data_IF_794461504861
#
_entry.id   IF_794461504861
#
_cell.length_a   1.000
_cell.length_b   1.000
_cell.length_c   1.000
_cell.angle_alpha   90.00
_cell.angle_beta   90.00
_cell.angle_gamma   90.00
#
_symmetry.space_group_name_H-M   'P 1'
#
loop_
_entity.id
_entity.type
_entity.pdbx_description
1 polymer ?
#
# COMPACT_ATOMS: atom_id res chain seq x y z
N UNK A 1 -21.50 3.69 7.44
CA UNK A 1 -20.89 2.60 8.40
C UNK A 1 -22.37 1.36 8.04
N UNK A 2 -23.06 1.07 7.10
CA UNK A 2 -24.12 0.15 7.07
C UNK A 2 -22.90 -0.57 5.69
N UNK A 3 -22.16 0.10 5.35
CA UNK A 3 -21.42 -0.76 4.08
C UNK A 3 -19.93 -1.57 4.66
N UNK A 4 -19.72 -0.87 6.28
CA UNK A 4 -18.27 -1.10 6.94
C UNK A 4 -18.42 -2.38 7.95
N UNK A 5 -17.46 -3.15 8.32
CA UNK A 5 -16.87 -4.14 8.95
C UNK A 5 -16.64 -3.21 9.95
N UNK A 6 -16.43 -3.05 10.95
CA UNK A 6 -15.68 -1.99 12.23
C UNK A 6 -14.64 -3.20 12.98
N UNK A 7 -13.39 -3.28 13.41
CA UNK A 7 -12.85 -3.97 14.19
C UNK A 7 -12.49 -3.09 15.18
N UNK A 8 -13.18 -2.98 16.68
CA UNK A 8 -12.29 -2.08 17.65
C UNK A 8 -11.63 -2.85 18.64
N UNK A 9 -11.30 -4.21 18.51
CA UNK A 9 -10.43 -4.91 19.17
C UNK A 9 -8.88 -5.40 18.34
N UNK A 10 -8.12 -4.39 17.63
CA UNK A 10 -7.12 -4.72 17.03
C UNK A 10 -6.21 -4.44 18.24
N UNK A 11 -5.54 -5.44 18.56
CA UNK A 11 -4.01 -5.11 19.35
C UNK A 11 -2.63 -6.14 19.00
N UNK A 12 -1.86 -5.86 19.38
CA UNK A 12 -0.51 -6.57 19.18
C UNK A 12 0.31 -5.87 20.20
N UNK A 13 1.89 -6.27 20.35
CA UNK A 13 2.64 -6.39 21.81
C UNK A 13 3.56 -5.53 21.45
N UNK A 14 3.69 -4.40 19.93
CA UNK A 14 4.56 -3.85 19.30
C UNK A 14 4.10 -2.67 19.17
N UNK A 15 4.53 -1.57 20.23
CA UNK A 15 4.04 0.11 19.98
C UNK A 15 5.43 0.65 19.05
N UNK A 16 4.86 0.39 17.92
CA UNK A 16 6.31 0.95 17.13
C UNK A 16 5.74 0.62 15.54
N UNK A 17 6.22 1.93 14.99
CA UNK A 17 6.40 1.49 13.53
C UNK A 17 6.47 0.09 12.92
N UNK A 18 5.37 -0.29 12.04
CA UNK A 18 6.02 -1.92 11.65
C UNK A 18 4.82 -2.35 10.44
N UNK A 19 5.09 -1.46 9.41
CA UNK A 19 4.35 -1.89 8.30
C UNK A 19 4.66 -3.15 8.06
N UNK A 20 5.86 -3.03 7.77
CA UNK A 20 5.92 -4.96 7.86
C UNK A 20 5.23 -6.12 8.18
N UNK A 21 5.22 -5.93 9.69
CA UNK A 21 4.10 -6.67 10.61
C UNK A 21 2.90 -6.68 10.25
N UNK A 22 2.52 -5.45 9.93
CA UNK A 22 0.76 -4.97 9.71
C UNK A 22 0.30 -6.06 8.38
N UNK A 23 1.58 -6.04 7.59
CA UNK A 23 1.28 -6.54 6.28
C UNK A 23 1.98 -7.68 5.58
N UNK A 24 2.41 -8.69 6.74
CA UNK A 24 3.38 -9.86 6.24
C UNK A 24 3.09 -10.53 7.39
N UNK A 25 3.53 -11.89 7.43
CA UNK A 25 3.61 -13.04 8.74
C UNK A 25 4.48 -12.59 9.46
N UNK A 26 5.16 -11.50 9.34
CA UNK A 26 6.75 -11.12 10.34
C UNK A 26 5.95 -11.77 12.20
N UNK A 27 6.40 -12.68 12.66
CA UNK A 27 6.39 -12.80 13.72
C UNK A 27 6.70 -11.93 15.32
N UNK A 28 7.14 -10.72 14.92
CA UNK A 28 7.89 -9.68 15.43
C UNK A 28 7.72 -8.82 14.96
N UNK A 29 7.98 -7.64 15.08
CA UNK A 29 8.75 -6.40 14.87
C UNK A 29 9.86 -5.29 15.98
N UNK A 30 10.78 -4.46 15.39
CA UNK A 30 11.75 -3.92 16.49
C UNK A 30 12.42 -2.83 14.99
N UNK A 31 12.43 -2.19 16.01
CA UNK A 31 13.08 -0.57 14.97
C UNK A 31 14.25 -1.04 14.20
N UNK A 32 14.92 -1.97 14.67
CA UNK A 32 16.20 -2.42 13.79
C UNK A 32 15.13 -2.90 12.94
N UNK A 33 14.59 -3.61 12.35
CA UNK A 33 14.00 -4.49 11.76
C UNK A 33 13.64 -3.85 10.33
N UNK A 34 12.54 -2.16 11.23
CA UNK A 34 11.78 -1.38 10.44
C UNK A 34 13.34 -0.49 9.61
N UNK A 35 14.45 -0.91 9.68
CA UNK A 35 14.81 -0.27 9.03
C UNK A 35 16.01 -1.03 7.82
N UNK A 36 15.75 -2.09 7.89
CA UNK A 36 16.51 -3.24 7.26
C UNK A 36 15.59 -3.94 5.59
N UNK A 37 14.87 -3.28 4.77
CA UNK A 37 13.99 -3.39 4.03
C UNK A 37 14.11 -5.07 3.24
N UNK A 38 15.38 -5.53 3.29
CA UNK A 38 15.81 -6.97 2.70
C UNK A 38 16.39 -7.90 3.75
N UNK A 39 16.34 -7.80 5.04
CA UNK A 39 16.92 -8.60 6.17
C UNK A 39 16.02 -9.87 5.62
N UNK A 40 16.88 -11.27 5.93
CA UNK A 40 16.10 -12.48 5.80
C UNK A 40 14.93 -12.95 6.55
N UNK A 41 15.19 -12.09 8.03
CA UNK A 41 13.63 -11.93 9.08
C UNK A 41 12.73 -11.43 8.51
N UNK A 42 12.70 -10.44 7.41
CA UNK A 42 11.57 -10.54 7.03
C UNK A 42 10.56 -11.61 6.36
N UNK A 43 8.93 -10.97 6.19
CA UNK A 43 8.29 -11.87 5.51
C UNK A 43 7.95 -11.30 4.36
N UNK A 44 6.80 -11.86 3.07
CA UNK A 44 6.90 -11.36 2.07
C UNK A 44 5.49 -10.56 2.33
N UNK A 45 5.34 -9.09 2.15
CA UNK A 45 4.32 -8.60 1.57
C UNK A 45 3.05 -9.43 1.34
N UNK A 46 1.97 -9.55 2.12
CA UNK A 46 0.38 -9.67 1.38
C UNK A 46 0.51 -9.70 0.43
N UNK A 47 0.30 -8.69 -0.63
CA UNK A 47 -0.03 -8.57 -1.86
C UNK A 47 1.68 -9.17 -3.02
N UNK A 48 2.66 -9.03 -2.87
CA UNK A 48 3.50 -10.26 -3.29
C UNK A 48 3.12 -11.78 -2.80
N UNK A 49 2.82 -12.03 -1.24
CA UNK A 49 2.51 -13.30 -1.89
C UNK A 49 0.82 -14.00 -2.62
N UNK A 50 0.34 -12.71 -3.28
CA UNK A 50 -1.05 -12.95 -3.52
C UNK A 50 -0.61 -13.40 -4.95
N UNK A 51 0.30 -12.23 -5.64
CA UNK A 51 1.08 -12.67 -6.84
C UNK A 51 1.81 -13.52 -7.04
N UNK A 52 2.73 -14.03 -5.90
CA UNK A 52 3.15 -15.53 -6.37
C UNK A 52 2.41 -16.65 -6.37
N UNK A 53 1.10 -16.80 -5.64
CA UNK A 53 0.63 -17.87 -5.38
C UNK A 53 -0.46 -17.89 -6.89
N UNK A 54 -0.96 -16.51 -7.49
CA UNK A 54 -1.30 -16.65 -8.80
C UNK A 54 -0.94 -17.14 -9.97
N UNK A 55 0.39 -16.61 -10.12
CA UNK A 55 1.53 -17.06 -11.09
C UNK A 55 1.96 -18.49 -10.95
N UNK A 56 1.84 -19.23 -9.50
CA UNK A 56 2.46 -20.14 -9.62
C UNK A 56 1.28 -21.35 -9.54
N UNK A 57 -0.03 -21.15 -9.48
CA UNK A 57 -1.45 -21.79 -9.73
C UNK A 57 -2.04 -21.91 -11.35
N UNK A 58 -1.73 -20.91 -12.04
CA UNK A 58 -1.67 -20.71 -13.59
C UNK A 58 -3.31 -19.66 -13.39
N UNK A 59 -3.46 -19.32 -12.13
CA UNK A 59 -4.64 -18.44 -11.55
C UNK A 59 -4.53 -16.82 -12.34
N UNK A 60 -3.19 -16.42 -12.81
CA UNK A 60 -3.36 -14.94 -13.31
C UNK A 60 -3.97 -15.10 -14.62
N UNK A 61 -4.72 -14.30 -14.19
CA UNK A 61 -5.73 -13.52 -15.46
C UNK A 61 -4.82 -12.91 -16.71
N UNK A 62 -5.57 -13.45 -18.02
CA UNK A 62 -4.74 -12.54 -18.44
C UNK A 62 -4.79 -11.07 -19.04
N UNK A 63 -4.75 -10.45 -18.08
CA UNK A 63 -5.17 -9.00 -17.73
C UNK A 63 -4.25 -8.39 -17.63
N UNK A 64 -4.11 -7.34 -18.59
CA UNK A 64 -2.71 -6.03 -19.03
C UNK A 64 -2.07 -5.24 -18.03
N UNK A 65 -3.19 -5.47 -16.88
CA UNK A 65 -2.95 -4.27 -15.27
C UNK A 65 -1.89 -5.50 -14.60
N UNK A 66 -1.20 -5.19 -13.73
CA UNK A 66 -0.21 -5.96 -12.86
C UNK A 66 -0.69 -6.45 -11.85
N UNK A 67 -0.48 -7.77 -11.03
CA UNK A 67 -1.54 -7.98 -10.12
C UNK A 67 -1.29 -7.22 -8.95
N UNK A 68 0.06 -6.62 -8.61
CA UNK A 68 0.19 -5.92 -7.39
C UNK A 68 1.28 -4.70 -7.32
N UNK A 69 -0.03 -3.50 -7.25
CA UNK A 69 0.56 -2.38 -7.32
C UNK A 69 1.10 -1.20 -5.89
N UNK A 70 1.55 -0.50 -5.83
CA UNK A 70 1.46 0.34 -4.96
C UNK A 70 1.41 1.95 -5.59
N UNK A 71 0.62 2.62 -4.99
CA UNK A 71 0.54 4.70 -5.19
C UNK A 71 0.40 4.54 -3.62
N UNK A 72 0.79 6.34 -4.09
CA UNK A 72 1.16 6.96 -4.96
C UNK A 72 2.59 6.91 -5.76
N UNK A 73 4.08 6.35 -4.61
CA UNK A 73 5.00 6.17 -5.16
C UNK A 73 5.72 5.04 -3.96
N UNK A 74 6.83 5.11 -4.33
CA UNK A 74 7.42 3.87 -3.62
C UNK A 74 7.62 4.36 -1.89
N UNK A 75 6.94 3.41 -1.52
CA UNK A 75 6.84 3.57 -0.05
C UNK A 75 8.08 4.53 0.72
N UNK A 76 8.03 5.64 1.34
CA UNK A 76 9.06 6.06 2.11
C UNK A 76 9.90 7.46 1.34
N UNK A 77 9.78 7.54 0.64
CA UNK A 77 10.74 7.81 -0.70
C UNK A 77 10.70 9.40 -0.50
N UNK A 78 9.37 9.81 -0.47
CA UNK A 78 9.39 11.51 -1.14
C UNK A 78 9.49 12.08 0.61
N UNK A 79 9.91 11.43 1.89
CA UNK A 79 9.92 12.29 2.95
C UNK A 79 11.21 12.19 3.26
N UNK A 80 12.36 14.07 3.97
CA UNK A 80 13.49 13.88 4.42
C UNK A 80 13.76 13.04 5.79
N UNK A 81 12.64 12.72 6.13
CA UNK A 81 12.54 12.04 7.54
C UNK A 81 13.53 10.52 6.96
N UNK A 82 12.95 10.01 6.38
CA UNK A 82 13.36 8.82 5.82
C UNK A 82 14.37 8.66 4.55
N UNK A 83 14.66 10.05 3.44
CA UNK A 83 14.84 10.10 2.16
C UNK A 83 15.92 10.95 1.74
N UNK A 84 16.68 11.53 2.56
CA UNK A 84 18.05 11.66 2.25
C UNK A 84 19.08 10.65 2.51
N UNK A 85 18.76 9.73 2.22
CA UNK A 85 19.64 8.74 1.37
C UNK A 85 20.48 7.13 2.37
N UNK A 86 19.95 7.42 3.05
CA UNK A 86 20.64 6.39 4.19
C UNK A 86 19.72 5.14 4.83
N UNK A 87 18.30 5.90 5.40
CA UNK A 87 17.33 4.98 5.72
C UNK A 87 15.89 3.98 4.89
N UNK A 88 15.97 3.41 4.08
CA UNK A 88 14.84 3.15 3.53
C UNK A 88 14.23 2.15 4.84
N UNK A 89 13.05 2.27 4.72
CA UNK A 89 11.94 1.55 5.54
C UNK A 89 11.78 0.12 5.30
N UNK A 90 11.47 -0.86 6.32
CA UNK A 90 10.87 -2.08 6.10
C UNK A 90 9.41 -1.40 5.37
N UNK A 91 9.15 -2.12 4.13
CA UNK A 91 8.04 -1.74 3.79
C UNK A 91 7.25 -2.69 3.04
N UNK A 92 6.09 -2.89 2.21
CA UNK A 92 5.54 -3.85 1.12
C UNK A 92 6.76 -4.52 0.54
N UNK A 93 7.64 -5.51 0.34
CA UNK A 93 8.42 -5.85 -0.06
C UNK A 93 8.35 -7.66 0.04
N UNK A 94 8.73 -7.91 -1.35
CA UNK A 94 8.58 -9.11 -1.19
C UNK A 94 9.55 -10.68 -0.81
N UNK A 95 10.32 -9.62 0.17
CA UNK A 95 11.30 -10.13 0.59
C UNK A 95 12.56 -11.51 0.00
N UNK A 96 12.09 -12.83 0.77
CA UNK A 96 12.94 -13.97 -0.44
C UNK A 96 11.82 -14.08 -1.20
N UNK A 97 10.39 -14.09 -1.77
CA UNK A 97 10.18 -14.15 -2.56
C UNK A 97 11.33 -13.54 -4.12
N UNK A 98 11.58 -12.73 -3.45
CA UNK A 98 12.58 -11.72 -4.53
C UNK A 98 11.85 -10.50 -5.40
N UNK A 99 12.27 -9.86 -6.01
CA UNK A 99 12.11 -8.43 -6.18
C UNK A 99 11.28 -8.50 -7.26
N UNK A 100 10.61 -10.17 -7.86
CA UNK A 100 9.59 -9.97 -9.09
C UNK A 100 8.18 -9.90 -8.57
N UNK A 101 8.48 -10.02 -7.36
CA UNK A 101 7.00 -10.34 -6.55
C UNK A 101 6.59 -8.71 -5.82
N UNK A 102 7.68 -7.71 -5.46
CA UNK A 102 7.81 -6.68 -4.95
C UNK A 102 6.14 -5.78 -6.13
N UNK A 103 5.62 -5.04 -5.44
CA UNK A 103 4.61 -3.82 -6.28
C UNK A 103 4.82 -3.34 -6.77
N UNK A 104 4.46 -2.93 -7.91
CA UNK A 104 4.89 -2.11 -9.10
C UNK A 104 3.92 -0.63 -8.48
N UNK A 105 5.54 0.20 -8.59
CA UNK A 105 5.11 1.12 -7.90
C UNK A 105 4.56 2.80 -9.00
N UNK A 106 3.52 2.99 -8.82
CA UNK A 106 3.89 4.77 -9.02
C UNK A 106 4.71 5.42 -8.71
N UNK A 107 4.44 6.75 -9.80
CA UNK A 107 4.77 8.03 -9.17
C UNK A 107 3.91 8.71 -9.55
N UNK A 108 3.61 10.01 -8.73
CA UNK A 108 2.59 11.61 -8.63
C UNK A 108 3.51 12.32 -8.79
N UNK A 109 3.57 13.16 -9.97
CA UNK A 109 3.89 14.69 -10.12
C UNK A 109 3.23 16.00 -9.49
N UNK A 110 1.83 16.11 -9.10
CA UNK A 110 1.41 16.81 -8.77
C UNK A 110 1.68 17.61 -7.98
N UNK A 111 2.12 19.07 -7.92
CA UNK A 111 2.48 19.55 -6.52
C UNK A 111 1.20 19.69 -5.84
N UNK A 112 1.88 20.01 -4.16
CA UNK A 112 0.71 20.49 -3.16
C UNK A 112 0.78 21.53 -3.47
N UNK A 113 -0.86 21.93 -2.71
CA UNK A 113 -1.79 23.24 -3.19
C UNK A 113 -1.51 23.88 -1.43
N UNK A 114 -1.68 22.80 -0.94
CA UNK A 114 -2.04 23.90 0.62
C UNK A 114 -0.85 23.62 1.27
N UNK A 115 -0.67 24.61 2.33
CA UNK A 115 0.30 24.41 4.01
C UNK A 115 -0.47 23.55 4.60
N UNK A 116 0.27 22.48 5.22
CA UNK A 116 -0.32 21.81 6.26
C UNK A 116 -0.19 22.51 7.60
N UNK A 117 -0.85 21.95 8.85
CA UNK A 117 -0.37 22.27 10.36
C UNK A 117 0.93 21.89 10.45
N UNK A 118 1.79 22.30 11.11
CA UNK A 118 2.91 22.12 11.39
C UNK A 118 3.12 21.29 12.11
N UNK A 119 4.29 19.56 11.99
CA UNK A 119 4.14 18.17 12.71
C UNK A 119 4.56 18.97 14.09
N UNK A 120 5.68 19.20 14.34
CA UNK A 120 6.29 19.93 15.20
C UNK A 120 6.15 21.29 15.38
N UNK A 121 5.18 21.71 16.47
CA UNK A 121 5.02 23.26 16.48
C UNK A 121 5.96 24.29 16.96
N UNK A 122 6.71 23.23 17.75
CA UNK A 122 8.19 24.37 18.27
C UNK A 122 9.11 23.93 17.53
N UNK A 123 9.75 22.94 16.77
CA UNK A 123 10.80 23.20 16.10
C UNK A 123 10.58 23.00 14.75
N UNK A 124 9.22 23.02 13.83
CA UNK A 124 9.54 23.21 12.88
C UNK A 124 9.19 24.74 11.97
N UNK A 125 10.30 24.86 11.46
CA UNK A 125 10.07 26.53 11.22
C UNK A 125 9.46 27.00 9.59
N UNK A 126 9.49 25.76 9.15
CA UNK A 126 9.49 25.93 7.55
C UNK A 126 7.77 25.75 7.47
N UNK A 127 6.87 26.19 6.16
CA UNK A 127 6.11 25.85 6.02
C UNK A 127 6.01 24.62 4.76
N UNK A 128 4.73 24.03 4.87
CA UNK A 128 5.01 22.66 3.69
C UNK A 128 3.92 22.48 3.26
N UNK A 129 4.02 22.66 1.58
CA UNK A 129 3.02 22.34 0.99
C UNK A 129 3.20 21.08 0.13
N UNK A 130 1.83 20.02 0.56
CA UNK A 130 1.87 18.52 0.75
C UNK A 130 0.60 18.63 -0.01
N UNK A 131 1.02 17.39 -1.00
CA UNK A 131 0.25 17.13 -1.99
C UNK A 131 -1.40 16.32 -1.32
N UNK A 132 -0.90 15.83 -0.34
CA UNK A 132 -2.27 14.96 0.94
C UNK A 132 -3.02 15.83 1.51
N UNK A 133 -2.68 16.95 1.55
CA UNK A 133 -3.82 18.42 1.33
C UNK A 133 -4.43 19.18 0.36
N UNK A 134 -3.67 19.25 -0.65
CA UNK A 134 -4.48 19.38 -1.99
C UNK A 134 -3.70 19.35 -2.86
N UNK A 135 -3.68 18.83 -4.05
CA UNK A 135 -2.85 18.94 -5.28
C UNK A 135 -3.45 19.77 -6.64
N UNK A 136 -2.70 19.91 -7.65
CA UNK A 136 -3.31 20.70 -8.52
C UNK A 136 -3.85 19.56 -9.87
N UNK A 137 -4.91 20.43 -10.53
CA UNK A 137 -5.52 19.49 -11.07
C UNK A 137 -5.23 18.68 -12.23
N UNK A 138 -3.92 19.24 -12.82
CA UNK A 138 -3.02 18.79 -13.71
C UNK A 138 -2.16 17.77 -13.41
N UNK A 139 -2.16 17.29 -11.98
CA UNK A 139 -1.22 16.52 -11.76
C UNK A 139 -1.85 15.07 -11.86
N UNK A 140 -0.60 14.10 -12.14
CA UNK A 140 -1.07 12.52 -13.14
C UNK A 140 0.24 11.96 -12.16
N UNK A 141 -0.53 10.54 -12.45
CA UNK A 141 0.13 9.48 -11.82
C UNK A 141 1.12 9.07 -12.98
N UNK A 142 2.24 8.17 -13.18
CA UNK A 142 2.94 7.57 -13.96
C UNK A 142 3.43 6.34 -13.07
N UNK A 143 4.18 5.70 -13.94
CA UNK A 143 4.65 5.13 -13.50
C UNK A 143 5.88 4.98 -13.03
N UNK A 144 6.21 4.47 -11.84
CA UNK A 144 7.57 4.76 -11.24
C UNK A 144 8.99 4.19 -12.26
N UNK A 145 10.47 4.66 -11.54
CA UNK A 145 11.31 4.73 -11.78
C UNK A 145 11.90 3.58 -13.49
N UNK A 146 10.89 2.52 -13.22
CA UNK A 146 10.94 1.73 -14.59
C UNK A 146 10.09 2.45 -15.78
N UNK A 147 9.82 3.77 -15.56
CA UNK A 147 9.01 4.42 -16.67
C UNK A 147 9.67 5.77 -17.27
N UNK A 148 10.78 6.24 -16.24
CA UNK A 148 11.63 7.00 -17.11
C UNK A 148 12.11 6.80 -18.36
N UNK A 149 11.78 7.00 -19.66
CA UNK A 149 12.82 6.68 -20.90
C UNK A 149 13.77 7.94 -20.24
N UNK A 150 14.94 7.45 -20.76
CA UNK A 150 16.04 8.89 -19.98
C UNK A 150 15.90 9.65 -21.35
N UNK A 151 16.41 10.93 -21.27
CA UNK A 151 16.04 12.27 -21.99
C UNK A 151 16.51 11.46 -23.56
N UNK A 152 15.54 11.88 -24.32
CA UNK A 152 16.06 11.66 -25.98
C UNK A 152 15.37 10.00 -26.22
N UNK A 153 14.47 9.26 -25.77
CA UNK A 153 14.52 7.91 -26.16
C UNK A 153 12.60 7.83 -25.89
N UNK A 154 12.10 7.91 -27.09
CA UNK A 154 11.10 7.98 -27.44
C UNK A 154 10.27 6.38 -27.28
N UNK A 155 9.00 6.31 -27.20
CA UNK A 155 8.88 4.60 -26.95
C UNK A 155 8.61 4.26 -28.37
N UNK A 156 8.47 4.91 -29.57
CA UNK A 156 9.31 4.02 -30.64
C UNK A 156 10.53 3.84 -30.67
N UNK A 157 11.51 4.72 -30.53
CA UNK A 157 12.73 4.30 -30.42
C UNK A 157 12.94 2.82 -29.36
N UNK A 158 12.77 3.09 -27.88
CA UNK A 158 12.52 2.37 -27.64
C UNK A 158 11.85 0.55 -28.27
N UNK A 159 11.09 0.72 -28.82
CA UNK A 159 10.24 -0.60 -29.44
C UNK A 159 11.39 -0.89 -30.49
N UNK A 160 11.98 0.31 -31.54
CA UNK A 160 13.09 -0.31 -32.54
C UNK A 160 14.09 -0.46 -31.60
N UNK A 161 15.03 -0.46 -30.65
CA UNK A 161 15.91 -0.93 -29.79
C UNK A 161 15.78 -2.24 -29.19
N UNK A 162 14.31 -2.52 -28.77
CA UNK A 162 14.47 -3.95 -28.41
C UNK A 162 14.02 -4.97 -29.95
N UNK A 163 13.37 -4.54 -30.77
CA UNK A 163 13.77 -5.35 -31.72
C UNK A 163 14.51 -5.60 -32.18
N UNK A 164 15.70 -4.40 -32.36
CA UNK A 164 17.37 -4.12 -32.69
C UNK A 164 17.47 -6.23 -31.50
N UNK A 165 17.70 -5.60 -30.33
CA UNK A 165 17.98 -6.62 -29.13
C UNK A 165 17.77 -7.98 -29.27
N UNK A 166 16.28 -8.11 -29.85
CA UNK A 166 15.80 -9.47 -30.06
C UNK A 166 16.35 -9.84 -31.44
N UNK A 167 16.86 -9.48 -32.43
CA UNK A 167 17.83 -9.58 -33.57
C UNK A 167 18.54 -9.92 -33.53
N UNK A 168 19.61 -9.80 -32.78
CA UNK A 168 20.69 -9.84 -32.14
C UNK A 168 20.75 -10.84 -30.91
N UNK A 169 20.11 -11.39 -29.91
CA UNK A 169 19.78 -12.04 -29.45
C UNK A 169 19.03 -13.48 -29.82
N UNK A 170 18.05 -13.70 -30.97
CA UNK A 170 18.17 -14.49 -31.67
C UNK A 170 19.35 -14.97 -32.71
N UNK A 171 20.20 -14.15 -33.65
CA UNK A 171 21.34 -14.36 -33.28
C UNK A 171 22.16 -15.14 -32.93
N UNK A 172 22.45 -14.72 -31.26
CA UNK A 172 23.48 -14.75 -30.17
C UNK A 172 22.48 -16.43 -29.92
N UNK A 173 21.13 -16.55 -29.41
CA UNK A 173 20.31 -18.15 -29.49
C UNK A 173 20.70 -18.93 -30.45
N UNK A 174 21.23 -18.44 -31.48
CA UNK A 174 21.24 -19.48 -32.87
C UNK A 174 22.77 -20.01 -32.81
N UNK A 175 23.81 -18.85 -32.09
CA UNK A 175 25.53 -19.34 -31.52
C UNK A 175 24.89 -20.03 -30.58
N UNK A 176 24.17 -20.06 -29.50
CA UNK A 176 24.96 -20.49 -28.29
C UNK A 176 23.84 -21.69 -27.55
N UNK A 177 23.40 -22.44 -28.66
CA UNK A 177 23.40 -24.18 -28.48
C UNK A 177 24.37 -25.30 -27.44
N UNK A 178 24.97 -24.01 -26.68
CA UNK A 178 25.58 -24.73 -25.13
C UNK A 178 25.87 -23.59 -24.50
N UNK A 179 25.38 -24.17 -23.60
CA UNK A 179 25.46 -23.17 -21.87
C UNK A 179 24.21 -22.71 -21.39
N UNK A 180 23.25 -22.82 -20.45
CA UNK A 180 22.29 -22.43 -19.38
C UNK A 180 22.22 -20.78 -19.42
N UNK A 181 21.05 -19.77 -20.31
CA UNK A 181 20.99 -18.47 -20.00
C UNK A 181 19.45 -18.56 -19.89
N UNK A 182 18.64 -18.46 -18.49
CA UNK A 182 17.55 -17.94 -18.92
C UNK A 182 17.04 -17.43 -17.42
N UNK A 183 16.87 -16.36 -16.49
CA UNK A 183 16.04 -15.24 -15.94
C UNK A 183 15.91 -14.47 -16.65
N UNK A 184 17.35 -13.57 -16.57
CA UNK A 184 17.68 -12.45 -17.54
C UNK A 184 16.61 -11.84 -18.24
N UNK A 185 15.99 -12.45 -19.31
CA UNK A 185 15.25 -13.01 -20.55
C UNK A 185 14.03 -12.21 -20.31
N UNK A 186 13.01 -13.20 -19.03
CA UNK A 186 12.24 -13.03 -18.38
C UNK A 186 11.73 -11.31 -17.57
N UNK A 187 12.75 -11.02 -16.89
CA UNK A 187 12.68 -9.65 -16.42
C UNK A 187 12.11 -8.31 -17.26
N UNK A 188 13.29 -8.83 -18.29
CA UNK A 188 13.08 -7.31 -19.39
C UNK A 188 11.84 -7.68 -20.26
N UNK A 189 11.88 -8.69 -20.73
CA UNK A 189 10.58 -9.01 -21.33
C UNK A 189 8.91 -8.32 -20.69
N UNK A 190 9.14 -8.67 -19.54
CA UNK A 190 7.95 -8.36 -18.42
C UNK A 190 8.02 -6.76 -18.07
N UNK A 191 9.19 -6.43 -18.02
CA UNK A 191 9.35 -4.98 -17.64
C UNK A 191 8.69 -3.74 -19.17
N UNK A 192 9.40 -4.65 -20.38
CA UNK A 192 9.12 -4.17 -21.26
C UNK A 192 7.44 -4.33 -21.66
N UNK A 193 7.02 -5.70 -21.07
CA UNK A 193 5.08 -5.77 -21.16
C UNK A 193 4.41 -4.38 -20.65
N UNK A 194 5.16 -4.28 -19.38
CA UNK A 194 4.32 -3.33 -18.55
C UNK A 194 4.66 -1.90 -19.43
N UNK A 195 5.64 -1.61 -19.52
CA UNK A 195 6.20 0.03 -20.29
C UNK A 195 5.13 0.00 -21.59
N UNK A 196 5.01 -0.85 -22.36
CA UNK A 196 3.99 -1.21 -23.17
C UNK A 196 2.40 -1.56 -23.60
N UNK A 197 1.96 -1.39 -22.19
CA UNK A 197 0.78 -2.12 -21.85
C UNK A 197 -0.12 -0.69 -21.67
N UNK A 198 -1.10 -0.48 -22.66
CA UNK A 198 -1.62 0.68 -22.50
C UNK A 198 -3.04 0.89 -21.79
N UNK A 199 -2.88 -0.51 -21.56
CA UNK A 199 -4.26 -0.54 -20.33
C UNK A 199 -3.64 0.18 -19.04
N UNK A 200 -2.44 -0.21 -18.59
CA UNK A 200 -1.68 -0.08 -17.34
C UNK A 200 -1.82 1.18 -17.43
N UNK A 201 -1.25 2.25 -18.70
CA UNK A 201 -1.23 3.60 -18.71
C UNK A 201 -2.88 3.94 -18.41
N UNK A 202 -3.57 3.55 -19.16
CA UNK A 202 -4.85 4.18 -19.31
C UNK A 202 -5.61 3.92 -18.00
N UNK A 203 -5.43 2.79 -17.05
CA UNK A 203 -5.66 2.70 -15.66
C UNK A 203 -5.49 3.60 -14.31
N UNK A 204 -4.11 4.09 -14.55
CA UNK A 204 -3.49 5.11 -13.63
C UNK A 204 -4.04 6.52 -14.30
N UNK A 205 -4.26 6.64 -15.51
CA UNK A 205 -4.90 7.99 -16.50
C UNK A 205 -5.92 8.64 -15.60
N UNK A 206 -5.80 9.15 -14.13
CA UNK A 206 -7.30 10.00 -13.66
C UNK A 206 -7.51 10.70 -14.08
N UNK A 207 -7.12 11.57 -15.11
CA UNK A 207 -7.57 12.14 -15.70
C UNK A 207 -8.81 11.84 -16.90
N UNK A 208 -8.87 10.80 -17.32
CA UNK A 208 -9.85 10.23 -18.14
C UNK A 208 -11.23 10.05 -17.40
N UNK A 209 -11.39 10.53 -16.25
CA UNK A 209 -12.46 10.49 -15.25
C UNK A 209 -12.58 12.48 -15.68
N UNK A 210 -14.37 12.45 -15.67
CA UNK A 210 -14.61 13.60 -15.42
C UNK A 210 -14.74 14.22 -13.86
N UNK A 211 -14.31 15.99 -14.09
CA UNK A 211 -13.83 16.81 -12.87
C UNK A 211 -14.78 17.04 -11.68
N UNK A 212 -15.90 16.22 -11.93
CA UNK A 212 -17.13 16.25 -10.68
C UNK A 212 -16.58 14.75 -9.88
N UNK A 213 -16.05 13.49 -10.69
CA UNK A 213 -15.68 12.88 -10.26
C UNK A 213 -14.52 12.58 -9.23
N UNK A 214 -13.49 13.33 -9.49
CA UNK A 214 -12.40 14.03 -8.97
C UNK A 214 -12.52 14.40 -8.10
N UNK A 215 -13.46 15.47 -8.24
CA UNK A 215 -13.40 16.11 -6.97
C UNK A 215 -14.81 15.51 -5.97
N UNK A 216 -15.67 14.58 -6.29
CA UNK A 216 -15.98 13.67 -4.90
C UNK A 216 -15.17 13.21 -4.37
N UNK A 217 -14.20 12.80 -4.50
CA UNK A 217 -12.62 12.17 -4.13
C UNK A 217 -12.08 12.96 -3.01
N UNK A 218 -12.15 14.07 -3.87
CA UNK A 218 -11.36 15.15 -2.77
C UNK A 218 -10.30 15.45 -3.84
N UNK A 219 -9.95 16.87 -4.00
CA UNK A 219 -8.91 17.42 -5.07
C UNK A 219 -7.24 17.14 -4.29
N UNK A 220 -7.07 16.12 -3.56
CA UNK A 220 -6.11 15.82 -2.62
C UNK A 220 -5.29 14.17 -2.63
N UNK A 221 -3.90 14.19 -2.60
CA UNK A 221 -3.23 12.89 -3.44
C UNK A 221 -3.68 11.74 -2.80
N UNK A 222 -4.09 11.50 -1.64
CA UNK A 222 -5.30 10.47 -1.21
C UNK A 222 -6.45 10.15 -2.11
N UNK A 223 -7.50 10.76 -2.13
CA UNK A 223 -8.04 10.90 -2.53
C UNK A 223 -8.26 10.51 -4.35
N UNK A 224 -7.33 11.74 -4.87
CA UNK A 224 -6.70 10.74 -6.34
C UNK A 224 -6.21 9.24 -6.29
N UNK A 225 -5.26 9.22 -5.55
CA UNK A 225 -4.93 7.96 -5.01
C UNK A 225 -5.97 6.91 -5.41
N UNK A 226 -6.96 6.85 -4.24
CA UNK A 226 -8.21 6.14 -4.55
C UNK A 226 -8.51 5.88 -5.58
N UNK A 227 -8.93 6.93 -6.31
CA UNK A 227 -9.85 7.10 -7.66
C UNK A 227 -8.79 6.22 -8.62
N UNK A 228 -7.61 6.40 -8.68
CA UNK A 228 -6.67 5.53 -9.41
C UNK A 228 -6.61 4.45 -9.19
N UNK A 229 -6.98 3.94 -7.65
CA UNK A 229 -6.71 2.76 -7.12
C UNK A 229 -8.31 1.83 -7.48
N UNK A 230 -9.66 2.35 -7.79
CA UNK A 230 -10.51 1.79 -8.01
C UNK A 230 -10.49 1.68 -9.67
N UNK A 231 -9.67 2.18 -10.63
CA UNK A 231 -9.86 2.15 -12.11
C UNK A 231 -8.65 0.95 -12.16
N UNK A 232 -7.71 0.56 -11.02
CA UNK A 232 -6.29 -0.21 -11.34
C UNK A 232 -7.80 -1.28 -11.26
N UNK A 233 -8.09 -1.49 -10.00
CA UNK A 233 -9.34 -2.87 -9.51
C UNK A 233 -10.66 -2.61 -11.17
N UNK A 234 -10.84 -1.81 -11.49
CA UNK A 234 -11.68 -2.02 -12.75
C UNK A 234 -10.64 -2.36 -14.24
N UNK A 235 -9.52 -2.12 -14.07
CA UNK A 235 -8.47 -2.95 -15.26
C UNK A 235 -8.00 -3.98 -14.88
N UNK A 236 -8.37 -4.67 -13.81
CA UNK A 236 -7.90 -5.95 -13.63
C UNK A 236 -6.89 -6.25 -12.50
N UNK A 237 -6.61 -5.30 -11.97
CA UNK A 237 -5.49 -5.68 -10.77
C UNK A 237 -5.57 -6.42 -9.72
N UNK A 238 -5.16 -7.34 -9.09
CA UNK A 238 -5.62 -7.93 -7.78
C UNK A 238 -5.48 -7.70 -6.83
N UNK A 239 -4.17 -6.85 -6.02
CA UNK A 239 -4.07 -6.29 -5.22
C UNK A 239 -3.26 -4.69 -4.99
N UNK A 240 -4.12 -4.06 -4.67
CA UNK A 240 -3.94 -2.20 -4.84
C UNK A 240 -3.66 -1.83 -3.93
N UNK A 241 -2.66 -1.04 -3.45
CA UNK A 241 -2.13 -0.44 -2.19
C UNK A 241 -2.16 0.89 -2.20
N UNK A 242 -2.58 1.53 -1.43
CA UNK A 242 -2.91 3.08 -1.41
C UNK A 242 -2.23 3.43 0.05
N UNK A 243 -1.03 4.46 0.05
CA UNK A 243 -0.28 4.48 1.37
C UNK A 243 -0.13 5.96 1.31
N UNK A 244 -0.88 6.30 2.23
CA UNK A 244 -0.95 7.86 2.98
C UNK A 244 0.56 7.68 3.54
N UNK A 245 1.93 8.40 2.88
CA UNK A 245 3.65 7.97 3.33
C UNK A 245 3.76 9.14 3.50
N UNK A 246 4.92 9.39 4.74
CA UNK A 246 5.81 10.64 5.14
C UNK A 246 5.98 11.43 3.56
N UNK A 247 5.63 13.04 3.75
CA UNK A 247 6.08 13.47 2.25
C UNK A 247 7.38 14.83 2.88
N UNK A 248 7.93 15.13 2.21
CA UNK A 248 8.17 16.69 2.15
C UNK A 248 9.54 16.40 3.70
N UNK A 249 9.80 17.60 4.04
CA UNK A 249 10.80 18.07 4.90
C UNK A 249 9.82 17.31 6.38
N UNK A 250 10.05 17.28 7.37
CA UNK A 250 9.98 16.50 8.95
C UNK A 250 9.15 15.36 8.57
N UNK A 251 8.49 14.75 7.51
CA UNK A 251 8.02 14.10 7.65
C UNK A 251 6.13 14.76 7.64
N UNK A 252 5.65 15.72 7.11
CA UNK A 252 4.55 16.66 6.77
C UNK A 252 3.33 15.94 7.05
N UNK A 253 3.22 14.90 6.28
CA UNK A 253 2.00 14.40 5.73
C UNK A 253 1.96 12.68 6.69
N UNK A 254 2.52 12.77 8.16
CA UNK A 254 2.32 11.60 8.55
C UNK A 254 0.87 11.87 10.13
N UNK A 255 0.38 10.36 10.11
CA UNK A 255 -0.30 10.12 11.17
C UNK A 255 0.02 10.30 12.44
N UNK A 256 1.52 10.58 12.58
CA UNK A 256 2.44 10.18 13.58
C UNK A 256 1.61 11.69 14.60
N UNK A 257 0.67 11.54 14.98
CA UNK A 257 1.02 13.20 15.80
C UNK A 257 1.31 13.40 17.57
N UNK A 258 3.10 12.81 17.84
CA UNK A 258 3.82 13.17 18.91
C UNK A 258 3.32 14.59 18.70
N UNK A 259 3.28 15.38 18.49
CA UNK A 259 3.21 17.47 18.61
C UNK A 259 2.37 17.65 17.98
N UNK A 260 1.31 18.50 18.07
CA UNK A 260 0.51 19.39 17.58
C UNK A 260 -0.52 18.76 16.70
N UNK A 261 -1.38 17.64 17.72
CA UNK A 261 -2.05 16.69 17.09
C UNK A 261 -3.42 16.78 17.21
N UNK A 262 -3.96 18.05 17.77
CA UNK A 262 -5.59 18.56 17.17
C UNK A 262 -5.51 19.47 16.55
N UNK A 263 -4.46 20.51 15.65
CA UNK A 263 -4.92 21.28 14.78
C UNK A 263 -4.25 20.37 13.27
N UNK A 264 -3.36 19.30 13.49
CA UNK A 264 -3.50 18.24 12.58
C UNK A 264 -4.35 17.21 12.46
N UNK A 265 -5.19 17.06 13.26
CA UNK A 265 -6.05 16.42 13.09
C UNK A 265 -7.41 16.81 12.32
N UNK A 266 -7.40 18.12 12.83
CA UNK A 266 -8.82 18.72 12.27
C UNK A 266 -8.93 19.79 11.35
N UNK A 267 -7.90 20.20 11.03
CA UNK A 267 -7.67 20.89 9.97
C UNK A 267 -6.89 20.35 8.64
N UNK A 268 -6.73 18.98 8.50
CA UNK A 268 -5.71 18.35 7.95
C UNK A 268 -6.18 16.86 7.58
N UNK A 269 -5.85 16.24 8.57
CA UNK A 269 -5.96 14.44 8.80
C UNK A 269 -7.10 14.30 8.12
N UNK A 270 -8.68 14.48 8.81
CA UNK A 270 -9.47 14.01 9.51
C UNK A 270 -10.53 14.31 8.27
N UNK A 271 -10.68 15.48 7.82
CA UNK A 271 -11.53 15.97 6.58
C UNK A 271 -10.93 15.39 5.42
N UNK A 272 -10.08 15.24 4.53
CA UNK A 272 -8.81 14.94 3.84
C UNK A 272 -9.50 12.79 3.48
N UNK A 273 -9.40 12.35 5.09
CA UNK A 273 -10.09 10.87 5.11
C UNK A 273 -11.52 10.72 5.33
N UNK A 274 -12.17 11.47 5.35
CA UNK A 274 -13.61 11.30 5.70
C UNK A 274 -14.28 12.00 4.65
N UNK A 275 -13.88 12.85 3.81
CA UNK A 275 -14.18 13.14 2.00
C UNK A 275 -13.41 12.27 1.04
N UNK A 276 -12.39 11.48 0.70
CA UNK A 276 -11.85 10.34 0.27
C UNK A 276 -12.29 8.97 0.60
N UNK A 277 -12.50 8.38 1.23
CA UNK A 277 -12.72 7.28 1.90
C UNK A 277 -13.86 6.90 1.37
N UNK A 278 -15.15 7.71 2.16
CA UNK A 278 -16.58 7.58 1.91
C UNK A 278 -16.88 7.31 0.37
N UNK A 279 -16.47 8.02 -0.35
CA UNK A 279 -16.64 8.49 -1.65
C UNK A 279 -15.74 7.22 -2.47
N UNK A 280 -14.73 6.58 -2.04
CA UNK A 280 -14.73 5.43 -2.40
C UNK A 280 -15.30 4.16 -2.48
N UNK A 281 -15.76 3.80 -1.21
CA UNK A 281 -16.49 3.01 -0.71
C UNK A 281 -17.77 2.92 -1.66
N UNK A 282 -18.67 4.20 -1.74
CA UNK A 282 -19.50 4.33 -2.37
C UNK A 282 -19.66 4.11 -4.25
N UNK A 283 -18.30 4.95 -4.65
CA UNK A 283 -18.17 4.50 -5.94
C UNK A 283 -18.17 3.01 -6.22
N UNK A 284 -17.05 2.37 -5.67
CA UNK A 284 -17.41 0.79 -5.84
C UNK A 284 -18.49 0.35 -5.84
N UNK A 285 -19.54 0.41 -4.86
CA UNK A 285 -20.74 0.10 -4.62
C UNK A 285 -21.22 0.32 -5.85
N UNK A 286 -21.34 1.68 -6.25
CA UNK A 286 -22.57 2.39 -7.47
C UNK A 286 -22.12 1.62 -8.96
N UNK A 287 -20.55 0.99 -8.80
CA UNK A 287 -20.09 0.14 -9.76
C UNK A 287 -20.21 -1.00 -10.09
N UNK A 288 -20.72 -1.94 -8.74
CA UNK A 288 -21.09 -3.30 -8.77
C UNK A 288 -19.49 -3.99 -8.46
N UNK A 289 -18.83 -3.10 -7.80
CA UNK A 289 -17.07 -4.00 -7.49
C UNK A 289 -17.05 -3.62 -6.59
N UNK A 290 -17.72 -3.36 -4.79
CA UNK A 290 -17.56 -3.60 -3.80
C UNK A 290 -17.83 -5.27 -3.14
N UNK A 291 -18.61 -5.89 -3.86
CA UNK A 291 -19.55 -6.96 -3.72
C UNK A 291 -17.95 -7.84 -3.88
N UNK A 292 -17.12 -8.26 -4.85
CA UNK A 292 -16.10 -8.83 -5.46
C UNK A 292 -14.89 -8.12 -5.03
N UNK A 293 -14.69 -7.01 -4.65
CA UNK A 293 -13.54 -6.19 -3.64
C UNK A 293 -13.22 -5.74 -2.16
N UNK A 294 -12.25 -7.09 -1.96
CA UNK A 294 -11.94 -6.22 -0.39
C UNK A 294 -11.58 -5.27 -0.14
N UNK A 295 -11.93 -4.28 0.47
CA UNK A 295 -11.47 -3.31 1.13
C UNK A 295 -10.79 -3.62 2.56
N UNK A 296 -9.12 -2.85 2.29
CA UNK A 296 -8.88 -2.76 3.94
C UNK A 296 -8.08 -1.66 4.43
N UNK A 297 -8.98 -0.72 5.16
CA UNK A 297 -8.46 0.41 5.05
C UNK A 297 -7.42 -0.28 7.37
N UNK A 298 -6.46 -0.27 7.01
CA UNK A 298 -5.34 -0.82 7.99
C UNK A 298 -4.90 0.38 8.60
N UNK A 299 -3.74 -0.19 9.98
CA UNK A 299 -2.78 0.88 10.58
C UNK A 299 -1.73 0.13 11.04
N UNK A 300 -0.74 0.22 11.27
CA UNK A 300 0.40 -0.48 12.40
C UNK A 300 -0.25 -0.34 13.56
N UNK A 301 -0.73 0.44 14.38
CA UNK A 301 -1.19 0.56 15.68
C UNK A 301 -2.32 1.81 15.99
N UNK A 302 -2.80 1.89 16.96
CA UNK A 302 -3.51 3.12 17.41
C UNK A 302 -2.85 4.09 17.85
N UNK A 303 -3.75 4.60 18.92
CA UNK A 303 -2.50 6.24 19.70
C UNK A 303 -2.87 5.66 21.31
N UNK A 304 -2.05 6.28 22.31
CA UNK A 304 -2.67 6.83 23.72
C UNK A 304 -4.35 6.58 23.90
N UNK A 305 -5.28 6.12 24.72
CA UNK A 305 -6.22 6.88 25.31
C UNK A 305 -6.48 7.49 25.80
N UNK A 306 -4.91 8.28 26.84
CA UNK A 306 -4.88 9.73 27.50
C UNK A 306 -4.24 10.63 26.32
N UNK A 307 -4.19 11.44 26.51
CA UNK A 307 -3.62 12.78 25.99
C UNK A 307 -2.44 13.08 26.44
N UNK A 308 -1.28 13.77 25.69
CA UNK A 308 -0.36 14.12 26.51
C UNK A 308 -0.32 16.15 26.23
N UNK A 309 -0.14 16.43 27.29
CA UNK A 309 -0.54 18.00 26.65
C UNK A 309 0.49 18.48 26.88
N UNK A 310 2.17 18.09 27.14
CA UNK A 310 2.50 18.84 27.25
C UNK A 310 3.58 19.18 25.81
N UNK A 311 3.20 18.50 24.57
CA UNK A 311 3.93 19.30 23.64
C UNK A 311 2.83 20.64 22.96
N UNK A 312 2.90 21.76 22.13
CA UNK A 312 1.98 22.89 21.99
C UNK A 312 1.27 21.70 20.72
N UNK A 313 -0.15 22.37 21.05
CA UNK A 313 -1.26 21.38 20.48
C UNK A 313 -1.63 19.90 20.53
N UNK A 314 -1.27 19.57 21.60
CA UNK A 314 -1.07 17.95 22.48
C UNK A 314 -0.33 17.04 21.69
N UNK A 315 -0.63 15.94 22.13
CA UNK A 315 0.25 15.02 21.54
C UNK A 315 -1.15 13.51 21.92
N UNK A 316 -0.64 12.24 20.97
CA UNK A 316 -0.58 11.08 21.55
C UNK A 316 0.65 10.25 20.69
N UNK A 317 0.12 9.26 21.40
CA UNK A 317 1.98 8.16 20.89
C UNK A 317 1.12 6.77 20.75
N UNK A 318 2.51 5.88 20.59
CA UNK A 318 2.09 4.69 19.89
C UNK A 318 1.24 3.93 20.42
N UNK A 319 -0.03 2.97 20.08
CA UNK A 319 -0.41 2.50 21.16
C UNK A 319 -1.01 0.94 20.37
N UNK A 320 -0.71 0.08 20.72
CA UNK A 320 -1.07 -1.14 19.94
C UNK A 320 -1.60 -1.96 21.10
N UNK A 321 -2.09 -1.66 21.98
CA UNK A 321 -2.81 -2.54 23.22
C UNK A 321 -4.43 -2.44 22.47
N UNK A 322 -4.89 -1.72 22.13
CA UNK A 322 -6.38 -0.77 21.54
C UNK A 322 -6.20 -0.13 20.57
N UNK A 323 -7.10 -0.66 18.94
CA UNK A 323 -7.07 0.24 18.19
C UNK A 323 -8.12 0.05 17.32
N UNK A 324 -8.57 0.62 16.52
CA UNK A 324 -9.61 0.46 15.23
C UNK A 324 -8.88 -0.04 13.85
N UNK A 325 -9.66 -1.15 12.88
CA UNK A 325 -9.32 -0.72 11.92
C UNK A 325 -11.08 -1.35 11.07
N UNK A 326 -10.91 -0.77 9.43
CA UNK A 326 -12.45 -0.87 8.65
C UNK A 326 -12.00 -1.49 7.84
N UNK A 327 -12.82 -2.20 7.70
CA UNK A 327 -12.96 -3.66 6.15
C UNK A 327 -14.71 -2.84 5.42
N UNK A 328 -14.78 -3.14 4.35
CA UNK A 328 -15.59 -3.39 3.21
C UNK A 328 -15.01 -4.33 2.22
N UNK A 329 -16.63 -4.55 1.93
CA UNK A 329 -16.56 -5.83 0.47
C UNK A 329 -15.80 -6.96 0.53
N UNK A 330 -15.92 -7.92 -0.53
CA UNK A 330 -15.29 -9.22 -0.64
C UNK A 330 -15.59 -10.19 -0.05
N UNK A 331 -16.61 -10.50 0.73
CA UNK A 331 -16.88 -11.14 1.70
C UNK A 331 -16.99 -10.83 2.92
N UNK A 332 -16.33 -9.60 3.45
CA UNK A 332 -16.35 -8.93 4.53
C UNK A 332 -17.84 -8.35 4.82
N UNK A 333 -18.63 -8.62 6.43
CA UNK A 333 -19.88 -8.06 6.73
C UNK A 333 -20.05 -7.09 6.50
N UNK A 334 -21.23 -6.68 5.97
CA UNK A 334 -21.77 -4.63 6.31
C UNK A 334 -22.16 -4.66 7.51
N UNK A 335 -22.22 -3.50 8.12
CA UNK A 335 -22.80 -2.33 9.08
C UNK A 335 -22.52 -3.46 10.59
N UNK A 336 -21.42 -3.91 10.48
CA UNK A 336 -20.73 -4.86 11.45
C UNK A 336 -19.75 -3.73 12.25
N UNK A 337 -19.92 -3.88 13.75
CA UNK A 337 -18.99 -4.36 14.93
C UNK A 337 -18.46 -5.31 15.50
N UNK A 338 -17.16 -5.33 15.47
CA UNK A 338 -16.33 -6.50 16.41
C UNK A 338 -15.27 -5.75 17.28
N UNK A 339 -15.67 -6.84 18.60
CA UNK A 339 -15.03 -6.82 19.31
C UNK A 339 -15.29 -5.68 20.43
N UNK A 340 -14.28 -5.13 21.71
CA UNK A 340 -14.58 -4.54 22.25
C UNK A 340 -13.47 -4.24 23.27
N UNK A 341 -13.42 -3.33 23.51
CA UNK A 341 -12.59 -1.86 24.61
C UNK A 341 -12.54 -2.23 25.76
N UNK A 342 -12.25 -1.66 27.30
CA UNK A 342 -12.20 -0.56 28.06
C UNK A 342 -12.79 0.24 27.98
N UNK A 343 -13.48 0.78 28.95
CA UNK A 343 -13.96 2.35 29.15
C UNK A 343 -13.13 3.56 28.52
N UNK A 344 -11.62 3.09 28.46
CA UNK A 344 -10.52 4.45 28.48
C UNK A 344 -10.64 4.28 26.96
N UNK A 345 -11.11 2.89 26.16
CA UNK A 345 -10.27 2.41 25.01
C UNK A 345 -8.49 1.98 25.32
N UNK A 346 -8.20 1.53 26.38
CA UNK A 346 -6.72 1.43 26.68
C UNK A 346 -6.49 -0.18 26.16
N UNK A 347 -7.48 -1.01 26.49
CA UNK A 347 -7.39 -2.41 26.69
C UNK A 347 -8.71 -3.26 26.16
N UNK A 348 -7.92 -4.35 24.89
CA UNK A 348 -8.99 -5.28 24.71
C UNK A 348 -9.66 -5.96 25.79
N UNK A 349 -10.95 -6.20 25.72
CA UNK A 349 -11.85 -6.70 26.47
C UNK A 349 -12.07 -8.22 25.96
N UNK A 350 -12.48 -7.82 24.87
CA UNK A 350 -12.85 -8.94 24.12
C UNK A 350 -12.99 -8.97 22.84
N UNK A 351 -12.90 -10.41 22.47
CA UNK A 351 -12.22 -10.85 21.26
C UNK A 351 -11.03 -10.10 20.35
N UNK A 352 -9.58 -10.57 20.70
CA UNK A 352 -8.58 -9.47 20.13
C UNK A 352 -8.60 -10.15 19.07
N UNK A 353 -8.25 -9.06 18.09
CA UNK A 353 -7.94 -9.18 16.95
C UNK A 353 -6.01 -9.12 16.53
N UNK A 354 -5.29 -9.94 16.21
CA UNK A 354 -4.23 -9.26 15.27
C UNK A 354 -4.33 -8.61 14.30
N UNK A 355 -3.57 -8.15 13.50
CA UNK A 355 -2.97 -8.12 12.17
C UNK A 355 -2.65 -9.12 10.90
N UNK A 356 -2.13 -10.56 11.83
CA UNK A 356 -2.43 -11.72 11.52
C UNK A 356 -3.56 -12.24 11.23
N UNK A 357 -4.59 -11.97 11.79
CA UNK A 357 -5.95 -12.64 12.29
C UNK A 357 -6.65 -11.69 10.65
N UNK A 358 -6.26 -10.78 10.58
CA UNK A 358 -6.73 -9.76 9.10
C UNK A 358 -6.18 -10.32 7.61
N UNK A 359 -4.68 -11.02 7.82
CA UNK A 359 -4.19 -11.38 6.84
C UNK A 359 -4.48 -12.37 6.61
N UNK A 360 -4.57 -13.40 7.56
CA UNK A 360 -5.55 -14.67 7.19
C UNK A 360 -7.02 -14.64 6.84
N UNK A 361 -7.67 -14.08 7.18
CA UNK A 361 -9.24 -14.04 7.10
C UNK A 361 -9.23 -13.02 5.38
N UNK A 362 -7.91 -12.18 5.04
CA UNK A 362 -7.97 -11.97 3.68
C UNK A 362 -7.35 -12.76 2.74
N UNK A 363 -6.74 -13.56 3.37
CA UNK A 363 -6.07 -14.97 2.24
C UNK A 363 -7.07 -15.91 2.07
N UNK A 364 -7.99 -16.33 3.06
CA UNK A 364 -8.98 -17.21 2.90
C UNK A 364 -10.49 -16.32 1.86
N UNK A 365 -11.10 -14.99 1.44
CA UNK A 365 -11.38 -14.28 1.08
C UNK A 365 -10.74 -14.27 -0.35
N UNK A 366 -9.30 -14.55 -0.68
CA UNK A 366 -8.76 -14.51 -1.66
C UNK A 366 -8.80 -16.01 -2.16
N UNK A 367 -9.61 -16.97 -1.52
CA UNK A 367 -9.85 -18.51 -1.79
C UNK A 367 -8.44 -18.64 -1.47
N UNK A 368 -7.06 -18.23 -0.97
CA UNK A 368 -5.54 -19.17 -0.71
C UNK A 368 -6.02 -19.44 0.32
N UNK A 369 -5.56 -20.83 0.24
CA UNK A 369 -5.46 -21.62 2.16
C UNK A 369 -4.31 -20.96 2.89
N UNK A 370 -4.64 -19.97 3.78
CA UNK A 370 -4.21 -19.18 5.03
C UNK A 370 -3.13 -20.01 5.58
N UNK A 371 -3.18 -21.65 5.14
CA UNK A 371 -1.89 -22.34 5.79
C UNK A 371 -1.23 -22.68 5.19
N UNK A 372 -0.81 -22.35 3.83
CA UNK A 372 -0.26 -22.48 3.02
C UNK A 372 1.52 -21.98 3.05
N UNK A 373 2.30 -22.58 3.28
CA UNK A 373 3.73 -22.54 3.60
C UNK A 373 4.43 -21.77 2.05
N UNK A 374 5.60 -20.85 2.46
CA UNK A 374 6.38 -20.35 1.45
C UNK A 374 7.44 -20.80 1.93
N UNK A 375 8.64 -21.44 1.53
CA UNK A 375 10.17 -21.27 1.42
C UNK A 375 10.72 -20.36 1.87
N UNK A 376 12.09 -20.08 2.68
CA UNK A 376 12.67 -19.06 2.90
C UNK A 376 13.97 -19.08 2.13
N UNK A 377 15.04 -18.28 2.18
CA UNK A 377 16.17 -18.60 1.57
C UNK A 377 16.91 -19.75 2.04
N UNK A 378 16.56 -20.27 3.63
CA UNK A 378 17.40 -21.50 4.07
C UNK A 378 16.45 -22.88 3.64
N UNK A 379 15.15 -22.92 2.80
CA UNK A 379 14.15 -23.85 2.60
C UNK A 379 13.72 -24.22 3.90
N UNK A 380 13.24 -23.55 4.87
CA UNK A 380 12.34 -23.77 5.79
C UNK A 380 11.14 -22.62 5.54
N UNK A 381 10.10 -23.64 5.39
CA UNK A 381 8.93 -23.68 5.49
C UNK A 381 8.20 -22.59 6.20
N UNK A 382 7.81 -21.21 6.09
CA UNK A 382 7.13 -20.50 6.99
C UNK A 382 5.19 -19.73 5.99
N UNK A 383 4.53 -20.33 6.87
CA UNK A 383 3.24 -19.96 6.82
C UNK A 383 2.70 -18.35 6.20
N UNK A 384 2.28 -18.31 5.49
CA UNK A 384 1.57 -16.93 4.56
C UNK A 384 0.88 -16.14 5.64
N UNK A 385 0.45 -16.63 6.76
CA UNK A 385 -0.41 -15.80 7.41
C UNK A 385 0.05 -15.92 9.14
N UNK A 386 1.25 -16.80 9.19
CA UNK A 386 1.81 -16.67 10.83
C UNK A 386 1.39 -17.60 11.63
N UNK A 387 1.02 -17.13 12.49
CA UNK A 387 -0.45 -17.63 13.46
C UNK A 387 -1.57 -16.82 14.06
N UNK A 388 -2.40 -16.05 12.47
CA UNK A 388 -3.27 -15.51 12.05
C UNK A 388 -4.04 -16.78 11.78
N UNK A 389 -5.49 -15.95 12.63
CA UNK A 389 -6.47 -17.42 12.19
C UNK A 389 -8.01 -16.47 11.57
N UNK A 390 -8.57 -16.98 10.98
CA UNK A 390 -9.96 -16.45 10.01
C UNK A 390 -10.58 -16.32 10.51
N UNK A 391 -10.93 -15.08 10.99
CA UNK A 391 -12.05 -14.27 12.17
C UNK A 391 -13.38 -14.69 11.02
N UNK A 392 -14.06 -15.87 11.05
CA UNK A 392 -15.44 -15.25 10.67
C UNK A 392 -16.81 -14.55 11.14
N UNK A 393 -16.58 -13.79 12.01
CA UNK A 393 -17.06 -12.38 12.81
C UNK A 393 -17.01 -11.72 11.76
N UNK A 394 -16.03 -11.57 11.23
CA UNK A 394 -15.42 -10.26 10.20
C UNK A 394 -16.66 -11.05 8.81
N UNK A 395 -16.94 -12.19 8.65
CA UNK A 395 -17.19 -12.61 7.46
C UNK A 395 -18.90 -12.19 7.27
N UNK A 396 -19.42 -11.97 6.48
CA UNK A 396 -20.93 -11.80 5.81
C UNK A 396 -21.60 -12.43 4.54
#
# INVERSE_FOLDING_TARGET
MDRLTVVRSMSHPYPLHGVGYATSAMPLTSAELNSLPRDARQRPYIGSVVDYHLRHTGQQSPSAAPSNIGLPWLFGVKSDKYGAGTKRLSGPYASYLGADYDPIWTDFDGAGTRIVPKLDADKQTAEVYDPFAGVQADGRFQLGAIGHFPAGITPRRFQQRRSLLDQFDATRKTLENYASVSDYDKHQQRACSLLTSNQMRSAIDIQREPQRIRERYGMTLFGQSLLAARRLVEAGSRFVSVFWDPYGPFGASCWDTHSNHFPRLKDYLLPVYDESFPAFILDLEERGLLDETAVLCISEHGRTPQIDSKPKGAARHHWSRAYSAVYAGGGFARGRVVGQTDALAGEVQNLPVSPKDILATTFHLLGIDPHTTLLDLENRPQPIAGDGRVRVELLG
#
